data_IF_261018134497
#
_entry.id   IF_261018134497
#
_cell.length_a   1.000
_cell.length_b   1.000
_cell.length_c   1.000
_cell.angle_alpha   90.00
_cell.angle_beta   90.00
_cell.angle_gamma   90.00
#
_symmetry.space_group_name_H-M   'P 1'
#
loop_
_entity.id
_entity.type
_entity.pdbx_description
1 polymer ?
#
# COMPACT_ATOMS: atom_id res chain seq x y z
N UNK A 1 13.53 -5.11 9.69
CA UNK A 1 12.94 -4.43 9.18
C UNK A 1 12.44 -2.82 9.19
N UNK A 2 12.60 -2.27 7.98
CA UNK A 2 11.98 -0.75 8.18
C UNK A 2 10.94 -0.71 8.07
N UNK A 3 10.03 0.47 8.49
CA UNK A 3 8.70 1.06 7.97
C UNK A 3 8.78 1.98 6.73
N UNK A 4 8.18 1.51 5.91
CA UNK A 4 8.62 2.67 4.50
C UNK A 4 6.88 3.11 4.71
N UNK A 5 6.64 4.57 3.65
CA UNK A 5 5.66 5.19 3.33
C UNK A 5 5.53 4.94 1.50
N UNK A 6 4.46 4.09 0.90
CA UNK A 6 4.86 4.01 -0.53
C UNK A 6 3.63 4.79 -1.15
N UNK A 7 3.88 5.54 -1.72
CA UNK A 7 3.06 6.33 -3.18
C UNK A 7 2.80 5.24 -4.01
N UNK A 8 1.30 4.98 -4.44
CA UNK A 8 1.13 4.71 -6.31
C UNK A 8 0.22 5.53 -6.48
N UNK A 9 0.80 6.54 -7.32
CA UNK A 9 -0.43 7.29 -8.33
C UNK A 9 -0.70 6.89 -9.56
N UNK A 10 -2.48 7.10 -9.01
CA UNK A 10 -3.24 6.97 -10.19
C UNK A 10 -3.26 5.74 -10.60
N UNK A 11 -3.06 4.32 -9.91
CA UNK A 11 -3.29 3.27 -10.43
C UNK A 11 -4.07 2.58 -11.15
N UNK A 12 -5.35 2.96 -9.88
CA UNK A 12 -6.78 2.08 -11.07
C UNK A 12 -7.49 3.31 -10.99
N UNK A 13 -8.03 2.51 -11.91
CA UNK A 13 -9.61 2.93 -13.05
C UNK A 13 -10.51 3.33 -12.31
N UNK A 14 -10.84 2.47 -11.35
CA UNK A 14 -11.85 2.10 -10.63
C UNK A 14 -11.73 1.58 -9.37
N UNK A 15 -12.87 1.14 -8.52
CA UNK A 15 -12.47 0.39 -7.03
C UNK A 15 -12.64 -1.13 -6.86
N UNK A 16 -13.31 -1.54 -8.27
CA UNK A 16 -13.10 -2.90 -8.44
C UNK A 16 -11.37 -3.18 -8.62
N UNK A 17 -11.04 -2.59 -9.85
CA UNK A 17 -9.27 -2.32 -10.13
C UNK A 17 -8.43 -2.37 -8.39
N UNK A 18 -9.34 -1.86 -7.49
CA UNK A 18 -8.29 -1.23 -6.29
C UNK A 18 -8.35 -2.43 -5.42
N UNK A 19 -9.42 -3.33 -5.49
CA UNK A 19 -9.84 -4.19 -4.51
C UNK A 19 -9.43 -5.34 -5.22
N UNK A 20 -9.36 -5.73 -6.78
CA UNK A 20 -8.47 -6.93 -7.49
C UNK A 20 -7.18 -6.86 -6.92
N UNK A 21 -6.45 -5.54 -6.98
CA UNK A 21 -5.29 -5.78 -6.19
C UNK A 21 -5.25 -5.57 -4.71
N UNK A 22 -5.74 -5.47 -4.39
CA UNK A 22 -5.49 -5.61 -2.92
C UNK A 22 -5.48 -6.86 -2.41
N UNK A 23 -6.72 -7.72 -3.02
CA UNK A 23 -6.73 -8.93 -2.88
C UNK A 23 -5.52 -9.49 -3.24
N UNK A 24 -4.69 -9.39 -4.15
CA UNK A 24 -3.53 -10.13 -4.90
C UNK A 24 -2.48 -9.57 -3.90
N UNK A 25 -2.92 -8.84 -3.27
CA UNK A 25 -1.49 -7.80 -2.11
C UNK A 25 -1.66 -8.93 -0.85
N UNK A 26 -2.87 -9.27 -0.63
CA UNK A 26 -2.67 -10.18 0.68
C UNK A 26 -2.32 -11.19 0.52
N UNK A 27 -2.49 -12.28 -0.74
CA UNK A 27 -2.15 -12.84 -1.49
C UNK A 27 -0.48 -13.03 -1.43
N UNK A 28 0.13 -12.13 -1.84
CA UNK A 28 1.66 -11.45 -1.99
C UNK A 28 2.24 -11.68 -1.33
N UNK A 29 1.72 -10.81 -0.27
CA UNK A 29 2.27 -10.46 1.50
C UNK A 29 2.53 -11.88 2.11
N UNK A 30 1.40 -12.70 2.24
CA UNK A 30 1.88 -13.65 3.00
C UNK A 30 2.78 -14.54 2.06
N UNK A 31 3.07 -14.73 0.98
CA UNK A 31 4.14 -15.03 0.16
C UNK A 31 5.59 -14.55 0.90
N UNK A 32 5.45 -13.49 0.54
CA UNK A 32 6.70 -12.45 1.43
C UNK A 32 6.60 -12.08 3.20
N UNK A 33 6.12 -12.62 3.65
CA UNK A 33 6.29 -12.18 5.22
C UNK A 33 7.31 -12.06 5.70
N UNK A 34 8.14 -13.19 5.50
CA UNK A 34 9.87 -12.85 6.27
C UNK A 34 10.02 -11.66 5.96
N UNK A 35 10.09 -10.78 4.91
CA UNK A 35 10.92 -10.00 4.13
C UNK A 35 9.67 -8.47 4.00
N UNK A 36 8.55 -8.63 3.95
CA UNK A 36 7.74 -7.55 3.93
C UNK A 36 6.43 -7.76 4.41
N UNK A 37 5.97 -6.83 5.37
CA UNK A 37 4.35 -7.06 5.73
C UNK A 37 3.61 -5.82 5.57
N UNK A 38 2.38 -5.73 5.53
CA UNK A 38 1.62 -4.54 4.81
C UNK A 38 0.96 -4.02 6.51
N UNK A 39 1.37 -2.85 6.77
CA UNK A 39 0.28 -2.50 8.08
C UNK A 39 -0.85 -2.21 7.98
N UNK A 40 -0.54 -0.47 7.03
CA UNK A 40 -1.91 -0.15 6.85
C UNK A 40 -2.19 0.59 5.13
N UNK A 41 -2.96 0.98 4.03
CA UNK A 41 -3.15 2.17 3.29
C UNK A 41 -4.24 2.83 3.53
N UNK A 42 -4.02 4.13 2.71
CA UNK A 42 -5.33 4.78 2.40
C UNK A 42 -5.67 4.88 0.67
N UNK A 43 -7.05 4.75 0.41
CA UNK A 43 -7.21 5.12 -1.17
C UNK A 43 -7.31 6.60 -1.23
N UNK A 44 -6.62 7.35 -2.47
CA UNK A 44 -6.61 8.88 -2.11
C UNK A 44 -7.34 8.70 -4.15
N UNK A 45 -7.90 10.10 -3.79
CA UNK A 45 -8.79 10.29 -5.00
C UNK A 45 -7.44 11.38 -5.79
N UNK A 46 -6.75 11.08 -6.69
CA UNK A 46 -6.02 11.75 -7.76
C UNK A 46 -6.66 12.94 -8.54
N UNK A 47 -6.45 14.05 -8.71
CA UNK A 47 -6.78 14.96 -9.87
C UNK A 47 -7.30 15.00 -10.76
N UNK A 48 -6.93 13.75 -11.50
CA UNK A 48 -7.09 13.42 -13.00
C UNK A 48 -8.48 12.62 -12.34
N UNK A 49 -8.78 12.06 -11.77
CA UNK A 49 -9.76 11.07 -11.54
C UNK A 49 -9.82 9.79 -11.43
N UNK A 50 -8.53 9.86 -11.04
CA UNK A 50 -7.93 7.91 -10.82
C UNK A 50 -7.47 7.90 -9.63
N UNK A 51 -7.40 6.39 -9.10
CA UNK A 51 -7.62 6.00 -7.92
C UNK A 51 -5.65 6.01 -7.83
N UNK A 52 -5.26 6.84 -6.40
CA UNK A 52 -3.69 6.19 -6.03
C UNK A 52 -3.95 5.56 -4.49
N UNK A 53 -2.74 5.71 -3.80
CA UNK A 53 -2.79 5.16 -2.47
C UNK A 53 -1.57 5.45 -1.81
N UNK A 54 -2.16 5.79 -0.71
CA UNK A 54 -0.71 5.84 0.52
C UNK A 54 -0.69 4.95 1.35
N UNK A 55 0.81 3.86 1.10
CA UNK A 55 0.52 2.63 1.95
C UNK A 55 1.84 2.46 3.29
N UNK A 56 1.52 1.83 4.26
CA UNK A 56 2.62 1.52 4.78
C UNK A 56 2.75 0.67 5.18
N UNK A 57 4.19 -0.08 4.94
CA UNK A 57 4.83 -1.33 4.86
C UNK A 57 5.82 -1.64 5.73
N UNK A 58 5.95 -2.40 6.66
CA UNK A 58 7.39 -3.01 7.03
C UNK A 58 8.16 -4.16 5.99
N UNK A 59 9.63 -3.74 5.72
CA UNK A 59 9.91 -4.08 4.55
C UNK A 59 11.72 -4.66 5.40
N UNK A 60 12.52 -5.68 4.39
CA UNK A 60 13.76 -5.81 4.94
C UNK A 60 14.69 -4.90 4.20
N UNK A 61 14.18 -4.65 3.26
CA UNK A 61 14.87 -3.71 2.03
C UNK A 61 14.40 -2.96 1.03
N UNK A 62 14.43 -2.13 0.55
CA UNK A 62 13.49 -1.56 -0.67
C UNK A 62 13.81 -2.41 -1.83
N UNK A 63 14.26 -3.85 -1.94
CA UNK A 63 13.75 -4.37 -3.07
C UNK A 63 12.52 -5.42 -2.91
N UNK A 64 12.64 -5.71 -1.64
CA UNK A 64 11.17 -6.29 -1.48
C UNK A 64 9.53 -5.51 -1.63
N UNK A 65 10.11 -4.43 -1.76
CA UNK A 65 8.74 -3.45 -1.93
C UNK A 65 8.53 -3.39 -2.91
N UNK A 66 9.44 -2.94 -4.31
CA UNK A 66 9.21 -2.95 -5.21
C UNK A 66 8.87 -4.35 -6.22
N UNK A 67 9.30 -5.68 -5.29
CA UNK A 67 9.50 -7.18 -5.76
C UNK A 67 7.88 -6.92 -5.83
N UNK A 68 7.28 -7.23 -4.51
CA UNK A 68 5.72 -6.86 -4.40
C UNK A 68 5.05 -6.17 -5.18
N UNK A 69 5.10 -4.50 -5.41
CA UNK A 69 4.35 -3.98 -6.22
C UNK A 69 4.79 -4.37 -7.53
N UNK A 70 5.55 -5.06 -8.28
CA UNK A 70 5.64 -5.45 -9.62
C UNK A 70 4.75 -7.02 -9.35
N UNK A 71 4.66 -7.74 -8.41
CA UNK A 71 3.63 -8.95 -8.31
C UNK A 71 2.52 -8.72 -8.65
N UNK A 72 1.72 -7.42 -7.37
CA UNK A 72 0.25 -7.15 -7.60
C UNK A 72 -0.09 -6.44 -8.73
N UNK A 73 0.93 -5.85 -9.63
CA UNK A 73 0.70 -5.41 -11.11
C UNK A 73 0.30 -3.19 -10.38
N UNK A 74 1.48 -2.99 -9.34
CA UNK A 74 0.82 -1.74 -9.04
C UNK A 74 2.55 -1.70 -8.73
N UNK A 75 3.16 -1.14 -9.32
CA UNK A 75 5.01 -0.94 -9.14
C UNK A 75 4.93 0.12 -8.44
N UNK A 76 6.10 0.13 -7.48
CA UNK A 76 6.05 0.65 -6.77
C UNK A 76 7.42 1.35 -6.12
N UNK A 77 7.99 2.80 -7.18
CA UNK A 77 8.86 3.43 -6.87
C UNK A 77 8.89 4.56 -6.00
N UNK A 78 7.96 5.15 -5.89
CA UNK A 78 7.93 6.31 -4.90
C UNK A 78 7.62 5.58 -3.33
N UNK A 79 8.43 5.84 -2.86
CA UNK A 79 8.74 5.43 -1.18
C UNK A 79 9.96 6.28 -0.59
N UNK A 80 9.84 6.34 1.02
CA UNK A 80 10.26 6.81 1.77
C UNK A 80 10.68 5.72 2.90
N UNK A 81 11.72 5.79 3.71
CA UNK A 81 12.10 5.10 4.92
C UNK A 81 11.06 5.93 5.86
N UNK A 82 10.30 5.67 7.19
CA UNK A 82 9.54 6.17 7.92
C UNK A 82 11.01 6.30 8.97
N UNK A 83 10.95 7.96 9.86
CA UNK A 83 12.14 8.19 10.98
C UNK A 83 11.27 7.82 12.63
N UNK A 84 9.97 8.02 12.29
CA UNK A 84 9.46 8.15 13.56
C UNK A 84 7.63 8.15 13.19
N UNK A 85 6.65 8.11 14.09
CA UNK A 85 5.29 7.99 14.46
C UNK A 85 4.67 9.27 14.90
N UNK A 86 4.15 10.11 14.54
CA UNK A 86 2.78 10.18 16.17
C UNK A 86 2.21 10.16 15.44
N UNK A 87 0.57 9.58 16.44
CA UNK A 87 -0.28 9.12 16.40
C UNK A 87 -1.26 9.92 17.49
N UNK A 88 -1.94 11.22 16.89
CA UNK A 88 -2.85 11.95 17.85
C UNK A 88 -4.05 11.47 18.10
N UNK A 89 -4.71 10.57 17.01
CA UNK A 89 -6.13 9.47 16.75
C UNK A 89 -5.80 8.48 16.16
N UNK A 90 -6.48 7.64 16.26
CA UNK A 90 -6.51 6.36 15.14
C UNK A 90 -7.51 6.66 13.94
N UNK A 91 -6.84 5.91 12.92
CA UNK A 91 -8.02 5.78 11.82
C UNK A 91 -9.38 5.66 12.30
N UNK A 92 -9.94 6.77 11.56
CA UNK A 92 -11.19 5.98 11.22
C UNK A 92 -11.59 4.73 11.28
N UNK A 93 -12.84 4.06 11.67
CA UNK A 93 -13.68 2.50 11.24
C UNK A 93 -14.24 2.68 9.67
N UNK A 94 -13.73 2.27 8.83
CA UNK A 94 -14.44 2.04 7.70
C UNK A 94 -15.72 2.42 8.08
N UNK A 95 -16.51 2.89 6.89
CA UNK A 95 -17.72 2.71 7.05
C UNK A 95 -18.65 1.28 6.49
N UNK A 96 -19.52 0.71 7.23
CA UNK A 96 -19.66 -0.34 6.96
C UNK A 96 -20.15 -0.22 5.57
N UNK A 97 -19.52 -1.24 4.60
CA UNK A 97 -20.46 -1.51 3.07
C UNK A 97 -21.68 -1.87 3.05
N UNK A 98 -22.47 -0.71 2.57
CA UNK A 98 -23.88 -1.33 2.28
C UNK A 98 -24.34 -1.73 1.10
#
# INVERSE_FOLDING_TARGET
MDLYIIRRHGIWASDAELQATGEESIRVGEDMKDRLRWIRSYAVNEEDGRIGSVCIYEASDPDAIREHGRRIGAPSEDFQIVRGLTVQRPDPEPAPTS
#
